data_IF_299039660191
#
_entry.id   IF_299039660191
#
_cell.length_a   1.000
_cell.length_b   1.000
_cell.length_c   1.000
_cell.angle_alpha   90.00
_cell.angle_beta   90.00
_cell.angle_gamma   90.00
#
_symmetry.space_group_name_H-M   'P 1'
#
loop_
_entity.id
_entity.type
_entity.pdbx_description
1 polymer ?
#
# COMPACT_ATOMS: atom_id res chain seq x y z
N UNK A 1 -19.19 -4.16 -6.98
CA UNK A 1 -18.27 -3.15 -7.11
C UNK A 1 -19.48 -2.07 -7.96
N UNK A 2 -18.88 -0.96 -7.49
CA UNK A 2 -18.96 0.38 -8.30
C UNK A 2 -18.11 0.64 -9.49
N UNK A 3 -18.18 1.24 -10.19
CA UNK A 3 -17.13 1.44 -11.26
C UNK A 3 -17.57 2.86 -11.81
N UNK A 4 -16.91 3.76 -11.97
CA UNK A 4 -17.12 4.98 -12.63
C UNK A 4 -17.25 4.81 -13.78
N UNK A 5 -18.11 4.94 -15.07
CA UNK A 5 -18.31 4.94 -16.15
C UNK A 5 -17.28 5.38 -16.97
N UNK A 6 -16.51 6.87 -16.46
CA UNK A 6 -15.58 7.04 -17.15
C UNK A 6 -13.86 6.07 -16.95
N UNK A 7 -14.32 5.13 -15.72
CA UNK A 7 -12.99 4.13 -15.83
C UNK A 7 -13.30 2.74 -16.67
N UNK A 8 -14.20 2.72 -17.26
CA UNK A 8 -15.41 1.60 -18.05
C UNK A 8 -14.06 0.66 -19.01
N UNK A 9 -13.76 2.15 -19.60
CA UNK A 9 -12.39 1.26 -20.44
C UNK A 9 -10.75 1.39 -20.20
N UNK A 10 -10.55 1.69 -18.84
CA UNK A 10 -9.54 1.71 -18.28
C UNK A 10 -8.58 0.97 -17.68
N UNK A 11 -7.59 -0.28 -18.37
CA UNK A 11 -6.90 -1.15 -17.80
C UNK A 11 -6.51 -0.99 -16.57
N UNK A 12 -7.10 -1.57 -15.49
CA UNK A 12 -6.70 -1.73 -13.94
C UNK A 12 -6.18 -3.21 -14.14
N UNK A 13 -5.46 -3.05 -13.70
CA UNK A 13 -4.55 -3.93 -12.73
C UNK A 13 -5.13 -4.64 -11.40
N UNK A 14 -5.11 -5.38 -10.63
CA UNK A 14 -4.71 -6.06 -9.35
C UNK A 14 -3.71 -5.90 -8.18
N UNK A 15 -3.69 -4.95 -8.12
CA UNK A 15 -2.31 -4.97 -7.40
C UNK A 15 -2.97 -3.42 -6.25
N UNK A 16 -2.76 -3.98 -4.45
CA UNK A 16 -2.19 -5.53 -4.31
C UNK A 16 -3.34 -6.38 -4.32
N UNK A 17 -2.97 -7.50 -4.76
CA UNK A 17 -4.05 -8.68 -4.66
C UNK A 17 -4.16 -9.62 -3.06
N UNK A 18 -5.41 -9.24 -2.96
CA UNK A 18 -5.62 -9.59 -1.70
C UNK A 18 -5.91 -11.26 -1.27
N UNK A 19 -6.83 -11.95 -2.31
CA UNK A 19 -6.69 -13.59 -2.10
C UNK A 19 -5.11 -13.96 -2.42
N UNK A 20 -4.05 -13.81 -2.84
CA UNK A 20 -3.09 -14.45 -2.63
C UNK A 20 -2.28 -13.79 -1.56
N UNK A 21 -1.72 -12.44 -1.30
CA UNK A 21 -1.57 -11.37 -0.61
C UNK A 21 0.03 -11.60 -1.35
N UNK A 22 -0.15 -10.60 -2.92
CA UNK A 22 0.81 -10.23 -3.00
C UNK A 22 0.65 -8.78 -4.06
N UNK A 23 1.87 -7.89 -3.80
CA UNK A 23 2.11 -6.78 -4.73
C UNK A 23 3.51 -6.47 -5.36
N UNK A 24 2.99 -6.24 -6.67
CA UNK A 24 4.13 -5.27 -7.69
C UNK A 24 4.22 -3.69 -7.49
N UNK A 25 5.44 -3.78 -7.72
CA UNK A 25 5.82 -2.66 -8.45
C UNK A 25 7.07 -2.24 -8.57
N UNK A 26 7.49 -1.92 -9.62
CA UNK A 26 9.24 -1.40 -10.03
C UNK A 26 10.47 -0.21 -9.35
N UNK A 27 10.38 -1.12 -8.16
CA UNK A 27 11.32 -0.45 -7.12
C UNK A 27 12.61 -0.09 -7.96
N UNK A 28 13.20 -0.16 -9.02
CA UNK A 28 14.63 0.35 -9.33
C UNK A 28 14.17 1.50 -10.14
N UNK A 29 12.65 1.81 -10.92
CA UNK A 29 12.63 3.04 -11.89
C UNK A 29 11.18 4.04 -11.05
N UNK A 30 10.20 3.54 -10.67
CA UNK A 30 9.70 4.30 -10.32
C UNK A 30 10.12 5.07 -8.84
N UNK A 31 10.48 6.56 -8.71
CA UNK A 31 10.81 6.89 -7.93
C UNK A 31 10.17 6.75 -6.27
N UNK A 32 8.54 7.05 -6.54
CA UNK A 32 7.60 6.92 -5.54
C UNK A 32 7.72 5.21 -4.94
N UNK A 33 8.35 4.59 -5.14
CA UNK A 33 8.82 2.87 -5.03
C UNK A 33 9.71 2.46 -4.38
N UNK A 34 10.85 3.39 -4.43
CA UNK A 34 12.07 3.13 -4.30
C UNK A 34 12.78 2.31 -2.86
N UNK A 35 11.80 3.34 -1.79
CA UNK A 35 11.70 3.15 -0.35
C UNK A 35 11.40 1.59 -0.50
N UNK A 36 10.70 0.71 -1.18
CA UNK A 36 10.67 -0.50 -0.91
C UNK A 36 11.66 -1.32 -1.26
N UNK A 37 12.66 -0.65 -1.80
CA UNK A 37 14.17 -1.93 -1.55
C UNK A 37 14.37 -2.49 -0.54
N UNK A 38 14.01 -1.30 0.65
CA UNK A 38 14.70 -1.54 2.26
C UNK A 38 13.51 -2.37 2.54
N UNK A 39 12.12 -3.24 2.13
CA UNK A 39 11.71 -4.42 2.75
C UNK A 39 12.00 -5.15 3.23
N UNK A 40 12.19 -5.90 3.96
CA UNK A 40 12.61 -7.25 4.66
C UNK A 40 11.31 -8.01 4.80
N UNK A 41 11.74 -9.46 5.38
CA UNK A 41 10.79 -9.86 5.56
C UNK A 41 10.67 -9.88 7.15
N UNK A 42 8.97 -9.95 7.82
CA UNK A 42 8.80 -9.38 9.00
C UNK A 42 8.03 -8.00 8.99
N UNK A 43 8.48 -7.33 7.92
CA UNK A 43 7.73 -6.37 7.41
C UNK A 43 6.72 -5.63 7.36
N UNK A 44 5.87 -4.89 7.61
CA UNK A 44 4.71 -4.65 7.22
C UNK A 44 4.34 -3.50 6.03
N UNK A 45 3.80 -4.25 4.71
CA UNK A 45 3.23 -2.80 3.75
C UNK A 45 1.83 -2.28 4.41
N UNK A 46 1.55 -1.47 4.90
CA UNK A 46 0.03 -0.93 4.20
C UNK A 46 -0.24 -0.29 3.22
N UNK A 47 -1.27 -0.40 2.98
CA UNK A 47 -1.98 0.48 1.46
C UNK A 47 -3.45 1.26 1.80
N UNK A 48 -2.35 2.46 1.35
CA UNK A 48 -3.67 3.36 1.27
C UNK A 48 -4.27 3.76 0.01
N UNK A 49 -5.52 4.23 0.09
CA UNK A 49 -6.42 4.26 -0.96
C UNK A 49 -7.43 5.30 -0.70
N UNK A 50 -7.53 6.42 -1.71
CA UNK A 50 -8.52 7.54 -1.65
C UNK A 50 -9.61 7.03 -2.20
N UNK A 51 -10.32 6.70 -1.05
CA UNK A 51 -11.97 6.14 -1.60
C UNK A 51 -12.97 7.35 -1.47
N UNK A 52 -14.12 7.08 -2.07
CA UNK A 52 -15.24 8.20 -2.23
C UNK A 52 -16.15 8.09 -0.73
N UNK A 53 -16.96 8.63 -0.11
CA UNK A 53 -17.92 8.04 0.92
C UNK A 53 -18.96 7.83 0.42
N UNK A 54 -19.77 6.60 0.63
CA UNK A 54 -20.83 5.85 0.07
C UNK A 54 -22.24 6.20 1.77
N UNK A 55 -23.37 6.87 1.06
CA UNK A 55 -23.93 6.74 2.14
C UNK A 55 -25.81 6.99 1.16
N UNK A 56 -26.41 5.99 1.85
CA UNK A 56 -28.37 5.88 1.24
C UNK A 56 -28.00 5.35 0.34
N UNK A 57 -26.68 4.35 -0.46
CA UNK A 57 -27.33 3.16 -1.56
C UNK A 57 -26.34 4.47 -2.73
N UNK A 58 -25.60 5.89 -2.46
CA UNK A 58 -25.39 5.98 -3.95
C UNK A 58 -23.73 6.71 -3.08
N UNK A 59 -23.21 6.99 -3.87
CA UNK A 59 -22.23 7.55 -3.70
C UNK A 59 -22.00 9.06 -3.25
N UNK A 60 -21.04 9.84 -2.65
CA UNK A 60 -21.31 11.11 -2.38
C UNK A 60 -19.69 12.49 -3.02
N UNK A 61 -19.74 13.14 -2.70
CA UNK A 61 -18.80 14.21 -2.63
C UNK A 61 -17.80 14.63 -2.26
N UNK A 62 -17.43 13.86 -0.96
CA UNK A 62 -16.95 12.98 -0.05
C UNK A 62 -15.94 12.28 -0.08
N UNK A 63 -14.61 12.81 0.04
CA UNK A 63 -13.50 11.65 -0.04
C UNK A 63 -12.36 11.92 0.92
N UNK A 64 -11.77 10.68 1.40
CA UNK A 64 -10.80 10.37 2.17
C UNK A 64 -9.47 9.46 1.67
N UNK A 65 -9.18 9.61 2.41
CA UNK A 65 -7.69 8.27 2.48
C UNK A 65 -8.17 7.17 3.65
N UNK A 66 -7.85 6.22 2.91
CA UNK A 66 -7.96 5.18 3.83
C UNK A 66 -7.52 3.39 3.90
N UNK A 67 -6.90 3.02 4.89
CA UNK A 67 -5.90 1.94 4.82
C UNK A 67 -7.37 0.76 4.57
N UNK A 68 -6.73 0.12 2.99
CA UNK A 68 -7.82 -1.31 2.63
C UNK A 68 -6.89 -2.60 3.32
N UNK A 69 -5.95 -2.70 3.79
CA UNK A 69 -5.10 -3.73 3.66
C UNK A 69 -3.73 -3.18 4.39
N UNK A 70 -3.25 -4.63 4.63
CA UNK A 70 -1.29 -4.63 4.29
C UNK A 70 -1.08 -6.03 4.14
N UNK A 71 0.13 -5.87 3.59
CA UNK A 71 0.89 -7.47 3.52
C UNK A 71 2.14 -7.17 5.20
N UNK A 72 1.97 -8.60 5.92
CA UNK A 72 2.74 -9.17 6.73
C UNK A 72 3.99 -9.46 5.66
N UNK A 73 5.53 -9.12 5.15
CA UNK A 73 5.62 -9.61 4.18
C UNK A 73 6.85 -11.07 4.41
N UNK A 74 6.58 -11.94 4.08
CA UNK A 74 7.14 -12.72 3.92
C UNK A 74 8.15 -13.46 2.79
N UNK A 75 8.21 -13.18 1.72
CA UNK A 75 8.97 -13.11 0.51
C UNK A 75 9.10 -12.30 -0.57
N UNK A 76 10.03 -12.16 -1.22
CA UNK A 76 10.06 -10.90 -1.72
C UNK A 76 11.00 -11.11 -3.03
N UNK A 77 10.51 -10.90 -4.50
CA UNK A 77 11.62 -11.06 -5.73
C UNK A 77 11.77 -10.25 -6.00
N UNK A 78 12.95 -10.07 -5.81
CA UNK A 78 13.88 -8.88 -6.47
C UNK A 78 14.25 -8.34 -8.20
N UNK A 79 14.07 -7.27 -8.70
CA UNK A 79 14.72 -7.18 -9.68
C UNK A 79 14.57 -8.19 -11.02
N UNK A 80 13.44 -8.81 -10.88
CA UNK A 80 12.25 -9.79 -11.81
C UNK A 80 12.95 -9.72 -13.28
N UNK A 81 13.85 -9.97 -14.11
CA UNK A 81 13.89 -9.81 -15.21
C UNK A 81 14.01 -10.96 -16.25
N UNK A 82 13.25 -12.09 -15.72
CA UNK A 82 13.13 -13.15 -16.46
C UNK A 82 12.03 -14.10 -15.75
N UNK A 83 11.81 -15.34 -15.89
CA UNK A 83 10.53 -16.35 -15.50
C UNK A 83 11.58 -16.38 -13.72
N UNK A 84 10.63 -16.99 -12.80
CA UNK A 84 11.21 -17.37 -11.62
C UNK A 84 11.12 -18.59 -12.06
N UNK A 85 11.72 -19.76 -10.64
CA UNK A 85 11.68 -21.00 -10.73
C UNK A 85 10.28 -21.24 -10.85
N UNK A 86 10.16 -22.50 -11.02
CA UNK A 86 8.69 -23.50 -10.87
C UNK A 86 8.24 -22.78 -8.86
N UNK A 87 8.98 -23.32 -8.14
CA UNK A 87 8.40 -22.95 -6.78
C UNK A 87 7.96 -21.53 -6.64
N UNK A 88 8.36 -20.57 -7.02
CA UNK A 88 8.80 -19.18 -6.99
C UNK A 88 7.21 -18.74 -7.71
N UNK A 89 6.95 -19.37 -8.65
CA UNK A 89 6.22 -18.81 -9.65
C UNK A 89 4.47 -19.76 -8.71
N UNK A 90 4.69 -20.85 -8.25
CA UNK A 90 3.19 -21.52 -7.63
C UNK A 90 2.82 -20.10 -6.65
N UNK A 91 3.77 -19.90 -5.72
CA UNK A 91 3.83 -18.33 -4.95
C UNK A 91 3.19 -17.13 -5.37
N UNK A 92 3.56 -16.90 -6.89
CA UNK A 92 3.45 -15.32 -7.36
C UNK A 92 2.71 -15.41 -8.66
N UNK A 93 2.78 -16.67 -9.31
CA UNK A 93 1.63 -16.20 -10.00
C UNK A 93 0.14 -15.76 -10.34
N UNK A 94 -0.24 -15.65 -9.28
CA UNK A 94 -1.22 -14.45 -9.16
C UNK A 94 -1.20 -12.78 -9.41
N UNK A 95 0.18 -12.33 -8.97
CA UNK A 95 0.55 -11.09 -8.78
C UNK A 95 0.54 -10.36 -10.56
N UNK A 96 0.04 -9.19 -10.63
CA UNK A 96 -0.28 -8.88 -12.39
C UNK A 96 0.50 -8.44 -12.69
N UNK A 97 1.82 -8.20 -12.10
CA UNK A 97 3.26 -7.62 -12.93
C UNK A 97 3.71 -8.61 -13.45
N UNK A 98 4.19 -10.18 -12.51
CA UNK A 98 4.23 -11.42 -13.43
C UNK A 98 3.12 -12.11 -14.63
N UNK A 99 2.23 -11.72 -14.79
CA UNK A 99 0.96 -12.42 -15.49
C UNK A 99 1.52 -11.05 -17.05
N UNK A 100 2.20 -9.68 -16.82
CA UNK A 100 1.94 -8.86 -17.58
C UNK A 100 3.20 -9.35 -18.41
N UNK A 101 4.56 -9.73 -17.50
CA UNK A 101 5.50 -10.16 -18.05
C UNK A 101 5.55 -11.66 -19.06
N UNK A 102 4.68 -12.42 -18.33
CA UNK A 102 4.45 -13.94 -18.76
C UNK A 102 3.58 -13.57 -20.67
N UNK A 103 2.55 -12.32 -20.65
CA UNK A 103 2.48 -11.80 -21.68
C UNK A 103 3.42 -11.53 -23.00
N UNK A 104 4.07 -10.98 -22.30
CA UNK A 104 5.29 -10.10 -23.50
C UNK A 104 6.35 -9.83 -22.70
N UNK A 105 7.79 -10.65 -23.54
CA UNK A 105 8.86 -10.72 -23.18
C UNK A 105 9.90 -8.98 -22.96
N UNK A 106 9.31 -8.29 -23.01
CA UNK A 106 9.74 -6.60 -23.24
C UNK A 106 9.33 -6.32 -21.74
N UNK A 107 8.60 -7.15 -20.72
CA UNK A 107 7.95 -6.86 -19.77
C UNK A 107 8.41 -7.37 -18.47
N UNK A 108 9.78 -7.99 -18.83
CA UNK A 108 10.62 -8.52 -17.19
C UNK A 108 11.35 -7.18 -17.16
N UNK A 109 10.70 -6.21 -16.79
CA UNK A 109 11.34 -4.89 -16.74
C UNK A 109 11.83 -4.86 -15.30
N UNK A 110 12.43 -5.53 -14.75
CA UNK A 110 13.17 -5.80 -13.14
C UNK A 110 12.19 -5.00 -12.10
N UNK A 111 10.90 -5.33 -12.43
CA UNK A 111 10.12 -5.12 -11.41
C UNK A 111 10.05 -6.00 -10.04
N UNK A 112 9.80 -5.89 -8.56
CA UNK A 112 9.72 -6.19 -7.61
C UNK A 112 8.46 -6.64 -7.27
N UNK A 113 8.03 -8.08 -6.87
CA UNK A 113 6.70 -8.71 -5.85
C UNK A 113 7.30 -9.05 -4.63
N UNK A 114 6.65 -8.58 -3.77
CA UNK A 114 6.10 -8.59 -2.37
C UNK A 114 5.29 -10.17 -2.61
N UNK A 115 5.51 -11.36 -1.71
CA UNK A 115 4.33 -12.11 -1.00
C UNK A 115 4.15 -11.66 0.23
N UNK A 116 3.14 -12.07 1.08
CA UNK A 116 2.61 -11.54 2.68
C UNK A 116 2.53 -12.98 2.66
N UNK A 117 2.91 -13.09 4.36
CA UNK A 117 2.23 -14.36 5.43
C UNK A 117 1.11 -14.81 5.37
N UNK A 118 0.40 -15.46 6.01
CA UNK A 118 -0.73 -16.02 6.80
C UNK A 118 -1.36 -14.51 7.71
N UNK A 119 -0.62 -13.78 8.16
CA UNK A 119 -0.70 -12.44 8.66
C UNK A 119 -1.35 -11.50 8.17
N UNK A 120 -1.30 -11.45 6.61
CA UNK A 120 -1.39 -10.05 5.72
C UNK A 120 -3.16 -10.22 5.62
N UNK A 121 -3.73 -8.73 5.70
CA UNK A 121 -5.21 -8.91 5.74
C UNK A 121 -5.36 -7.83 4.54
N UNK A 122 -6.80 -8.01 4.23
CA UNK A 122 -7.29 -7.20 3.85
C UNK A 122 -8.61 -6.39 4.35
N UNK A 123 -9.04 -5.55 4.86
CA UNK A 123 -9.50 -4.96 5.82
C UNK A 123 -10.90 -5.42 5.52
N UNK A 124 -12.21 -5.25 6.22
CA UNK A 124 -13.47 -5.55 6.09
C UNK A 124 -13.96 -4.28 5.96
N UNK A 125 -13.77 -3.22 6.60
CA UNK A 125 -13.91 -1.93 6.89
C UNK A 125 -12.47 -1.31 6.37
N UNK A 126 -12.99 -0.03 5.41
CA UNK A 126 -11.58 0.40 4.90
C UNK A 126 -11.23 1.44 6.43
N UNK A 127 -9.75 1.12 7.05
CA UNK A 127 -9.52 2.34 8.13
C UNK A 127 -8.95 3.67 7.96
N UNK A 128 -9.71 4.42 8.55
CA UNK A 128 -10.04 5.77 7.71
C UNK A 128 -8.39 6.60 8.52
N UNK A 129 -7.82 7.39 7.40
CA UNK A 129 -6.32 8.15 7.23
C UNK A 129 -6.72 9.01 7.88
N UNK A 130 -6.38 9.83 9.09
CA UNK A 130 -7.20 11.33 9.44
C UNK A 130 -6.36 11.98 9.71
N UNK A 131 -6.44 13.14 9.96
CA UNK A 131 -5.17 14.54 10.14
C UNK A 131 -4.63 14.26 12.16
N UNK A 132 -5.74 13.53 12.75
CA UNK A 132 -5.18 13.00 14.08
C UNK A 132 -4.48 11.86 14.19
N UNK A 133 -4.46 10.90 13.79
CA UNK A 133 -3.78 9.67 13.04
C UNK A 133 -2.55 10.31 13.06
N UNK A 134 -2.68 10.97 11.33
CA UNK A 134 -1.42 11.62 10.78
C UNK A 134 -0.34 12.31 11.99
N UNK A 135 -0.92 13.16 12.86
CA UNK A 135 0.31 13.70 13.77
C UNK A 135 0.33 12.99 14.90
N UNK A 136 0.04 12.31 14.82
CA UNK A 136 0.61 10.56 16.26
C UNK A 136 1.53 9.55 15.54
N UNK A 137 1.26 9.10 14.47
CA UNK A 137 2.04 8.18 14.04
C UNK A 137 2.74 8.66 12.65
N UNK A 138 2.39 9.67 12.03
CA UNK A 138 3.58 10.06 10.57
C UNK A 138 4.11 10.75 11.47
N UNK A 139 5.58 10.86 10.43
CA UNK A 139 6.64 11.48 10.14
C UNK A 139 7.04 11.96 9.00
N UNK A 140 7.95 13.06 8.50
CA UNK A 140 8.56 13.25 6.89
C UNK A 140 9.87 12.03 7.20
N UNK A 141 10.44 11.98 6.40
CA UNK A 141 11.63 10.98 6.28
C UNK A 141 12.70 12.05 7.36
N UNK A 142 13.00 13.20 7.21
CA UNK A 142 13.71 13.63 8.60
C UNK A 142 13.48 13.56 10.14
N UNK A 143 12.18 12.99 10.20
CA UNK A 143 11.66 12.77 11.12
C UNK A 143 10.64 13.60 12.24
N UNK A 144 10.39 14.29 11.10
CA UNK A 144 9.59 15.78 11.78
C UNK A 144 8.41 15.45 11.77
N UNK A 145 7.54 15.75 12.09
CA UNK A 145 5.71 16.07 12.18
C UNK A 145 5.61 16.65 11.00
N UNK A 146 4.24 15.99 10.45
CA UNK A 146 4.07 16.89 9.15
C UNK A 146 2.96 18.12 9.37
N UNK A 147 3.78 18.77 8.61
CA UNK A 147 3.41 20.67 7.90
C UNK A 147 1.82 20.38 7.53
N UNK A 148 0.65 21.29 8.25
CA UNK A 148 -0.49 21.49 8.21
C UNK A 148 -0.71 22.77 7.41
N UNK A 149 -0.61 23.05 5.89
CA UNK A 149 -1.02 24.48 6.03
C UNK A 149 -1.99 25.24 5.78
N UNK A 150 -2.33 26.29 6.25
CA UNK A 150 -4.13 26.63 5.99
C UNK A 150 -4.84 26.94 4.90
N UNK A 151 -3.50 26.76 3.72
CA UNK A 151 -3.85 27.12 2.07
C UNK A 151 -4.15 25.47 1.49
N UNK A 152 -4.27 24.47 2.25
CA UNK A 152 -4.38 22.91 1.84
C UNK A 152 -5.42 22.50 2.59
N UNK A 153 -6.29 21.64 2.01
CA UNK A 153 -7.32 20.55 2.88
C UNK A 153 -6.08 19.13 3.36
N UNK A 154 -6.58 18.80 4.33
CA UNK A 154 -6.56 17.42 5.07
C UNK A 154 -5.93 16.57 3.94
N UNK A 155 -6.82 16.46 2.77
CA UNK A 155 -6.96 15.33 1.88
C UNK A 155 -5.70 15.65 1.07
N UNK A 156 -5.34 17.17 0.77
CA UNK A 156 -4.52 17.52 -0.02
C UNK A 156 -3.11 16.94 0.57
N UNK A 157 -2.87 17.44 2.05
CA UNK A 157 -1.56 16.93 2.71
C UNK A 157 -1.63 15.83 2.73
N UNK A 158 -2.46 15.19 3.41
CA UNK A 158 -2.23 13.16 3.18
C UNK A 158 -1.72 12.91 1.81
N UNK A 159 -2.73 13.07 1.05
CA UNK A 159 -2.10 12.96 -0.11
C UNK A 159 -0.81 13.52 -1.07
N UNK A 160 -0.71 14.46 -0.28
CA UNK A 160 1.34 15.15 -0.35
C UNK A 160 2.88 14.02 0.46
N UNK A 161 1.67 13.53 1.60
CA UNK A 161 2.71 12.81 2.07
C UNK A 161 3.09 11.80 2.11
N UNK A 162 2.10 11.30 1.59
CA UNK A 162 2.11 9.35 1.40
C UNK A 162 2.30 8.94 -0.51
N UNK A 163 2.69 9.90 -0.91
CA UNK A 163 2.73 9.90 -2.74
C UNK A 163 3.82 8.70 -3.04
N UNK A 164 4.91 8.97 -1.54
CA UNK A 164 6.14 7.74 -1.74
C UNK A 164 5.65 6.84 -0.89
N UNK A 165 6.11 5.64 -1.21
CA UNK A 165 6.22 4.61 -0.34
C UNK A 165 8.01 4.68 0.61
N UNK A 166 7.76 4.94 1.76
CA UNK A 166 8.89 4.90 2.88
C UNK A 166 8.67 4.14 4.25
N UNK A 167 9.90 3.93 4.82
CA UNK A 167 9.36 3.66 6.38
C UNK A 167 9.32 4.81 6.75
N UNK A 168 7.61 4.38 7.73
CA UNK A 168 7.13 5.32 8.45
C UNK A 168 7.30 4.94 10.03
N UNK A 169 7.92 3.91 10.47
CA UNK A 169 7.19 3.45 11.68
C UNK A 169 8.41 2.81 12.15
N UNK A 170 9.67 2.81 12.49
CA UNK A 170 10.28 1.46 12.93
C UNK A 170 10.32 1.54 14.54
N UNK A 171 9.65 0.13 14.96
CA UNK A 171 9.45 -0.24 16.16
C UNK A 171 10.77 -1.07 16.98
N UNK A 172 11.78 -0.94 16.52
CA UNK A 172 13.48 -1.24 16.86
C UNK A 172 13.56 0.18 17.87
N UNK A 173 13.06 1.34 17.48
CA UNK A 173 13.05 2.17 18.83
C UNK A 173 11.87 2.39 19.35
N UNK A 174 12.24 3.44 20.85
CA UNK A 174 10.96 3.38 22.25
C UNK A 174 9.86 4.52 21.17
N UNK A 175 9.92 5.51 20.60
CA UNK A 175 9.11 6.69 19.75
C UNK A 175 8.19 5.71 18.51
N UNK A 176 8.99 4.70 17.19
CA UNK A 176 8.73 3.87 16.86
C UNK A 176 7.57 2.68 17.58
N UNK A 177 7.79 1.99 18.61
CA UNK A 177 7.13 1.28 19.14
C UNK A 177 5.72 1.98 19.43
N UNK A 178 5.63 3.40 20.03
CA UNK A 178 4.70 4.03 20.78
C UNK A 178 3.34 4.25 19.03
N UNK A 179 4.17 4.61 18.23
CA UNK A 179 3.73 4.56 16.96
C UNK A 179 2.85 3.46 16.23
N UNK A 180 3.54 2.82 16.32
CA UNK A 180 3.12 1.10 16.37
C UNK A 180 2.16 1.12 16.52
N UNK A 181 2.19 0.87 17.62
CA UNK A 181 0.90 0.90 19.00
C UNK A 181 -0.43 1.55 18.64
N UNK A 182 -0.38 2.93 18.80
CA UNK A 182 -1.36 3.78 17.96
C UNK A 182 -1.88 3.18 16.57
N UNK A 183 -0.95 3.37 15.64
CA UNK A 183 -1.47 2.65 14.57
C UNK A 183 -2.24 1.34 14.91
N UNK A 184 -2.10 0.27 15.07
CA UNK A 184 -2.63 -0.77 15.12
C UNK A 184 -3.93 -0.89 16.26
N UNK A 185 -3.85 -0.13 17.51
CA UNK A 185 -4.68 0.10 18.00
C UNK A 185 -5.95 0.92 16.95
N UNK A 186 -5.84 2.12 16.47
CA UNK A 186 -6.47 2.13 15.38
C UNK A 186 -6.90 1.18 14.65
N UNK A 187 -6.22 0.89 13.73
CA UNK A 187 -6.94 -0.17 13.03
C UNK A 187 -7.75 -1.78 13.37
N UNK A 188 -7.38 -1.59 14.91
CA UNK A 188 -7.88 -2.66 15.10
C UNK A 188 -9.81 -2.46 15.67
N UNK A 189 -9.82 -0.75 16.25
CA UNK A 189 -10.48 -0.11 16.33
C UNK A 189 -12.06 0.28 14.94
N UNK A 190 -11.45 0.61 13.92
CA UNK A 190 -11.87 0.43 12.58
C UNK A 190 -12.21 -0.31 11.22
N UNK A 191 -11.22 -1.33 11.60
CA UNK A 191 -11.11 -2.21 10.79
C UNK A 191 -12.59 -3.42 10.35
N UNK A 192 -13.10 -3.60 12.01
CA UNK A 192 -14.35 -4.00 11.84
C UNK A 192 -15.66 -3.79 11.35
#
# INVERSE_FOLDING_TARGET
MYLPESMATVTAHSDPEFDTFTYGDNCEVNPRAMGMREVNRGDFLLFISRLQYWESGKPTERFGFFFIGYLHVEQVLKAVSESPSELEMERFQANAHLRRAMSCESLWDNFWVFAGSSWSSRFYKAVPVTKDLCNQVFVTAGGMSWEWKESRTDLQTIGSYTRTCRCAIDPSYPEGKIRANILWDWIDKFSK
#
